data_IF_676882795998
#
_entry.id   IF_676882795998
#
_cell.length_a   1.000
_cell.length_b   1.000
_cell.length_c   1.000
_cell.angle_alpha   90.00
_cell.angle_beta   90.00
_cell.angle_gamma   90.00
#
_symmetry.space_group_name_H-M   'P 1'
#
loop_
_entity.id
_entity.type
_entity.pdbx_description
1 polymer ?
#
# COMPACT_ATOMS: atom_id res chain seq x y z
N UNK A 1 10.74 26.66 18.77
CA UNK A 1 10.55 25.23 18.75
C UNK A 1 10.43 24.76 20.24
N UNK A 2 10.34 25.17 21.20
CA UNK A 2 10.58 25.05 22.38
C UNK A 2 9.50 24.36 23.27
N UNK A 3 8.06 24.67 21.97
CA UNK A 3 6.82 24.43 22.90
C UNK A 3 6.35 22.55 23.11
N UNK A 4 7.05 21.89 22.10
CA UNK A 4 7.03 20.08 22.39
C UNK A 4 7.73 19.22 22.80
N UNK A 5 8.81 19.78 23.56
CA UNK A 5 9.87 19.14 24.46
C UNK A 5 9.41 18.28 25.48
N UNK A 6 8.00 18.08 25.82
CA UNK A 6 7.35 17.56 26.77
C UNK A 6 6.27 16.77 26.34
N UNK A 7 5.95 16.64 24.91
CA UNK A 7 5.14 15.46 24.19
C UNK A 7 5.31 14.08 24.00
N UNK A 8 5.34 13.21 24.84
CA UNK A 8 5.66 11.70 24.83
C UNK A 8 4.69 11.10 23.73
N UNK A 9 5.82 11.04 22.32
CA UNK A 9 5.45 10.67 21.20
C UNK A 9 4.13 9.40 20.95
N UNK A 10 4.22 8.35 22.45
CA UNK A 10 2.99 7.87 22.66
C UNK A 10 1.37 8.31 22.52
N UNK A 11 1.74 9.60 23.50
CA UNK A 11 0.51 10.47 23.45
C UNK A 11 0.51 11.08 21.61
N UNK A 12 0.74 11.69 21.30
CA UNK A 12 1.02 11.56 19.74
C UNK A 12 -0.12 10.70 19.13
N UNK A 13 0.58 9.30 18.72
CA UNK A 13 0.07 8.52 18.31
C UNK A 13 -1.16 8.43 19.25
N UNK A 14 -1.23 8.40 20.24
CA UNK A 14 -2.74 8.00 20.57
C UNK A 14 -3.76 8.87 20.08
N UNK A 15 -3.40 10.00 20.40
CA UNK A 15 -4.51 11.40 20.15
C UNK A 15 -4.68 11.38 18.65
N UNK A 16 -3.72 10.55 17.21
CA UNK A 16 -3.94 11.00 16.03
C UNK A 16 -5.00 9.34 15.63
N UNK A 17 -4.66 8.59 16.35
CA UNK A 17 -5.36 7.01 16.30
C UNK A 17 -7.35 7.67 17.09
N UNK A 18 -7.27 8.43 17.53
CA UNK A 18 -8.67 9.44 18.53
C UNK A 18 -9.45 9.65 17.41
N UNK A 19 -8.47 10.88 16.67
CA UNK A 19 -8.84 11.50 15.50
C UNK A 19 -9.39 10.76 14.30
N UNK A 20 -8.84 9.83 13.61
CA UNK A 20 -9.45 8.90 12.77
C UNK A 20 -9.95 8.28 13.04
N UNK A 21 -10.23 7.33 14.42
CA UNK A 21 -11.60 6.81 15.08
C UNK A 21 -12.64 7.63 14.70
N UNK A 22 -12.94 9.11 15.29
CA UNK A 22 -13.52 9.62 15.39
C UNK A 22 -14.13 9.95 13.38
N UNK A 23 -12.90 10.37 13.11
CA UNK A 23 -13.17 10.91 11.33
C UNK A 23 -14.08 9.57 10.56
N UNK A 24 -13.62 8.51 11.13
CA UNK A 24 -13.87 7.49 10.72
C UNK A 24 -15.12 6.84 10.95
N UNK A 25 -15.48 7.29 11.97
CA UNK A 25 -17.28 6.88 12.48
C UNK A 25 -18.32 8.11 12.13
N UNK A 26 -17.47 9.49 12.19
CA UNK A 26 -19.08 10.71 11.83
C UNK A 26 -18.58 11.24 10.04
N UNK A 27 -17.39 11.65 9.95
CA UNK A 27 -17.35 12.08 8.67
C UNK A 27 -17.11 10.88 7.44
N UNK A 28 -16.43 9.81 8.13
CA UNK A 28 -16.70 8.74 6.79
C UNK A 28 -17.82 8.64 6.45
N UNK A 29 -19.07 8.10 7.23
CA UNK A 29 -20.28 7.66 6.91
C UNK A 29 -21.17 8.84 6.72
N UNK A 30 -20.58 9.82 6.91
CA UNK A 30 -21.63 10.92 6.48
C UNK A 30 -20.98 11.28 5.29
N UNK A 31 -19.93 11.36 4.69
CA UNK A 31 -19.42 10.95 3.11
C UNK A 31 -20.31 9.84 2.44
N UNK A 32 -19.83 8.41 3.07
CA UNK A 32 -20.57 7.78 2.28
C UNK A 32 -22.68 7.73 2.67
N UNK A 33 -22.98 7.81 3.15
CA UNK A 33 -24.23 8.07 2.93
C UNK A 33 -25.09 9.42 2.41
N UNK A 34 -24.40 10.24 2.92
CA UNK A 34 -24.89 11.78 2.07
C UNK A 34 -24.46 12.22 1.15
N UNK A 35 -23.39 11.90 0.56
CA UNK A 35 -22.57 12.47 -0.58
C UNK A 35 -22.42 11.73 -1.78
N UNK A 36 -22.14 9.98 -1.41
CA UNK A 36 -22.06 9.00 -2.15
C UNK A 36 -23.67 8.20 -2.03
N UNK A 37 -24.62 8.01 -1.22
CA UNK A 37 -25.39 7.55 -1.12
C UNK A 37 -25.06 6.14 -1.63
N UNK A 38 -24.58 5.29 -0.77
CA UNK A 38 -24.01 3.97 -0.58
C UNK A 38 -25.45 2.96 -0.58
N UNK A 39 -25.57 2.48 -1.43
CA UNK A 39 -26.85 0.96 -0.98
C UNK A 39 -25.81 0.21 -0.72
N UNK A 40 -26.18 -0.37 0.70
CA UNK A 40 -25.89 -2.22 0.96
C UNK A 40 -26.66 -3.43 -0.05
N UNK A 41 -27.44 -2.91 -0.47
CA UNK A 41 -28.52 -3.87 -1.07
C UNK A 41 -28.28 -4.36 -2.61
N UNK A 42 -27.03 -2.81 -3.08
CA UNK A 42 -26.48 -3.17 -4.44
C UNK A 42 -25.63 -4.40 -4.95
N UNK A 43 -26.07 -5.11 -5.55
CA UNK A 43 -24.65 -6.24 -5.83
C UNK A 43 -23.40 -5.84 -6.88
N UNK A 44 -22.35 -5.96 -6.32
CA UNK A 44 -20.88 -5.29 -6.60
C UNK A 44 -20.80 -5.88 -8.00
N UNK A 45 -20.16 -5.82 -9.12
CA UNK A 45 -19.46 -6.00 -10.09
C UNK A 45 -19.24 -7.16 -10.07
N UNK A 46 -18.53 -8.18 -9.18
CA UNK A 46 -17.63 -9.51 -8.66
C UNK A 46 -18.68 -10.50 -9.03
N UNK A 47 -20.11 -9.74 -7.80
CA UNK A 47 -20.84 -11.35 -7.61
C UNK A 47 -21.68 -11.02 -8.99
N UNK A 48 -22.11 -9.54 -10.01
CA UNK A 48 -22.84 -9.48 -11.26
C UNK A 48 -22.78 -9.93 -12.22
N UNK A 49 -21.04 -10.09 -12.49
CA UNK A 49 -20.56 -10.69 -13.52
C UNK A 49 -19.47 -11.62 -13.36
N UNK A 50 -19.52 -12.05 -12.12
CA UNK A 50 -18.73 -13.71 -12.05
C UNK A 50 -18.39 -14.47 -13.46
N UNK A 51 -17.36 -14.52 -13.42
CA UNK A 51 -16.38 -14.87 -14.61
C UNK A 51 -15.39 -16.01 -14.10
N UNK A 52 -15.15 -15.73 -12.65
CA UNK A 52 -13.77 -16.64 -12.56
C UNK A 52 -12.33 -16.26 -13.11
N UNK A 53 -12.46 -15.32 -13.75
CA UNK A 53 -11.40 -14.68 -14.42
C UNK A 53 -11.09 -12.59 -13.99
N UNK A 54 -11.72 -11.99 -14.67
CA UNK A 54 -11.55 -10.27 -13.99
C UNK A 54 -12.89 -10.32 -13.05
N UNK A 55 -13.97 -11.17 -12.60
CA UNK A 55 -14.66 -10.80 -12.08
C UNK A 55 -15.04 -12.38 -10.89
N UNK A 56 -14.43 -11.78 -9.83
CA UNK A 56 -13.91 -13.08 -8.94
C UNK A 56 -14.60 -12.84 -7.37
N UNK A 57 -15.96 -13.49 -6.79
CA UNK A 57 -15.99 -12.46 -5.46
C UNK A 57 -14.72 -13.10 -4.55
N UNK A 58 -14.47 -12.04 -3.96
CA UNK A 58 -13.34 -11.93 -2.61
C UNK A 58 -13.70 -12.33 -1.44
N UNK A 59 -13.42 -13.02 -0.58
CA UNK A 59 -12.87 -12.70 1.11
C UNK A 59 -12.70 -11.46 1.47
N UNK A 60 -13.50 -10.81 2.06
CA UNK A 60 -13.43 -9.52 2.41
C UNK A 60 -12.30 -9.15 3.10
N UNK A 61 -11.88 -10.15 3.75
CA UNK A 61 -10.18 -10.24 4.71
C UNK A 61 -9.22 -9.65 3.59
N UNK A 62 -9.15 -10.97 2.02
CA UNK A 62 -8.10 -10.76 1.39
C UNK A 62 -8.16 -9.43 0.46
N UNK A 63 -9.38 -8.89 0.07
CA UNK A 63 -9.70 -7.15 -0.58
C UNK A 63 -9.20 -6.35 0.66
N UNK A 64 -9.00 -6.42 1.48
CA UNK A 64 -8.92 -5.58 2.62
C UNK A 64 -6.99 -5.68 2.95
N UNK A 65 -6.68 -6.86 3.41
CA UNK A 65 -5.36 -6.79 2.84
C UNK A 65 -4.10 -5.93 1.91
N UNK A 66 -5.26 -6.67 0.48
CA UNK A 66 -4.84 -6.59 -0.78
C UNK A 66 -4.55 -4.79 -1.18
N UNK A 67 -5.67 -4.17 -0.72
CA UNK A 67 -5.95 -2.77 -0.49
C UNK A 67 -5.31 -2.10 0.23
N UNK A 68 -4.96 -2.40 1.31
CA UNK A 68 -3.95 -1.69 2.57
C UNK A 68 -2.42 -2.11 2.09
N UNK A 69 -2.04 -3.30 1.11
CA UNK A 69 -0.84 -3.47 0.70
C UNK A 69 -0.60 -2.36 -0.71
N UNK A 70 -1.76 -1.83 -1.12
CA UNK A 70 -1.65 -1.26 -2.64
C UNK A 70 -0.77 0.58 -1.63
N UNK A 71 -1.99 0.72 -0.79
CA UNK A 71 -1.64 2.04 -0.24
C UNK A 71 -0.61 1.92 1.26
N UNK A 72 0.17 1.07 1.93
CA UNK A 72 1.22 1.12 2.26
C UNK A 72 2.24 0.76 2.05
N UNK A 73 2.66 1.03 1.21
CA UNK A 73 3.97 0.68 -0.07
C UNK A 73 5.15 1.99 0.25
N UNK A 74 5.88 2.11 -0.15
CA UNK A 74 7.00 2.98 0.55
C UNK A 74 7.08 4.47 0.82
N UNK A 75 5.50 4.89 -0.07
CA UNK A 75 5.37 6.45 0.09
C UNK A 75 5.03 6.49 1.24
N UNK A 76 4.19 5.93 2.14
CA UNK A 76 3.54 6.19 3.47
C UNK A 76 4.75 5.76 4.63
N UNK A 77 5.85 5.69 4.23
CA UNK A 77 7.36 5.39 5.11
C UNK A 77 7.90 6.72 4.99
N UNK A 78 8.76 7.18 3.20
CA UNK A 78 9.09 8.15 3.39
C UNK A 78 8.84 9.25 3.15
N UNK A 79 7.54 9.90 3.04
CA UNK A 79 6.92 10.86 3.29
C UNK A 79 6.75 11.89 4.00
N UNK A 80 6.40 10.87 5.38
CA UNK A 80 6.39 11.51 6.53
C UNK A 80 8.17 11.64 6.83
N UNK A 81 8.87 11.15 6.89
CA UNK A 81 10.36 11.17 6.95
C UNK A 81 10.86 12.57 6.33
N UNK A 82 10.43 12.81 4.82
CA UNK A 82 10.47 13.78 3.96
C UNK A 82 9.86 15.34 4.58
N UNK A 83 8.77 14.90 5.26
CA UNK A 83 8.08 16.29 5.73
C UNK A 83 8.42 16.67 6.76
N UNK A 84 9.12 15.08 8.04
CA UNK A 84 9.73 15.75 9.01
C UNK A 84 11.07 17.27 8.89
N UNK A 85 11.51 16.90 7.36
CA UNK A 85 12.53 17.68 7.51
C UNK A 85 12.02 19.21 7.17
N UNK A 86 10.58 19.32 7.07
CA UNK A 86 10.27 20.61 6.77
C UNK A 86 9.97 21.11 8.47
N UNK A 87 9.89 20.21 9.19
CA UNK A 87 9.48 20.76 10.97
C UNK A 87 8.52 19.67 11.16
N UNK A 88 8.40 19.96 12.56
CA UNK A 88 7.85 18.58 12.60
C UNK A 88 6.11 18.72 13.23
N UNK A 89 5.65 19.94 13.73
CA UNK A 89 3.94 20.38 13.62
C UNK A 89 3.71 20.41 12.54
N UNK A 90 3.94 21.04 11.47
CA UNK A 90 3.57 21.41 9.71
C UNK A 90 3.32 20.03 9.06
N UNK A 91 4.52 18.33 9.33
CA UNK A 91 4.33 17.44 8.80
C UNK A 91 3.39 16.67 9.70
N UNK A 92 3.19 17.13 11.21
CA UNK A 92 2.55 16.09 11.82
C UNK A 92 0.60 16.40 11.29
N UNK A 93 0.38 17.88 11.22
CA UNK A 93 -0.92 18.76 10.80
C UNK A 93 -1.16 18.22 9.32
N UNK A 94 -0.38 18.54 8.56
CA UNK A 94 -0.79 18.17 7.49
C UNK A 94 -1.06 16.37 6.94
N UNK A 95 -0.26 15.58 7.80
CA UNK A 95 -0.45 14.03 7.77
C UNK A 95 -2.10 13.77 8.25
N UNK A 96 -2.53 14.46 9.17
CA UNK A 96 -4.15 14.26 10.36
C UNK A 96 -4.72 14.68 9.09
N UNK A 97 -4.67 15.96 8.67
CA UNK A 97 -5.90 16.85 7.90
C UNK A 97 -5.97 16.20 6.46
N UNK A 98 -4.54 15.82 5.97
CA UNK A 98 -4.70 15.12 4.46
C UNK A 98 -4.59 14.34 4.52
N UNK A 99 -4.58 13.14 5.60
CA UNK A 99 -5.37 11.73 5.35
C UNK A 99 -7.01 11.53 5.82
N UNK A 100 -7.68 12.49 6.53
CA UNK A 100 -8.58 12.38 6.53
C UNK A 100 -9.37 13.25 5.46
N UNK A 101 -9.33 14.57 5.40
CA UNK A 101 -10.31 15.27 3.87
C UNK A 101 -9.39 15.09 2.85
N UNK A 102 -8.46 14.47 2.22
CA UNK A 102 -8.03 14.29 1.23
C UNK A 102 -7.68 12.48 0.89
N UNK A 103 -7.13 11.88 1.41
CA UNK A 103 -6.83 10.93 1.11
C UNK A 103 -7.56 9.60 1.36
N UNK A 104 -8.73 9.82 2.35
CA UNK A 104 -9.54 8.26 2.67
C UNK A 104 -10.73 9.17 1.52
N UNK A 105 -10.78 10.38 1.75
CA UNK A 105 -12.13 10.71 0.98
C UNK A 105 -11.96 10.20 -0.77
N UNK A 106 -10.80 10.64 -1.14
CA UNK A 106 -10.15 10.51 -2.51
C UNK A 106 -10.50 8.92 -2.71
N UNK A 107 -9.90 8.50 -1.87
CA UNK A 107 -9.90 7.06 -2.00
C UNK A 107 -11.38 5.92 -1.96
N UNK A 108 -11.67 6.73 -1.12
CA UNK A 108 -13.42 6.21 -1.19
C UNK A 108 -14.33 6.60 -2.60
N UNK A 109 -13.73 7.47 -3.15
CA UNK A 109 -14.80 8.08 -4.15
C UNK A 109 -14.03 7.43 -5.20
N UNK A 110 -13.11 7.13 -5.40
CA UNK A 110 -12.20 6.75 -6.84
C UNK A 110 -12.87 5.37 -6.54
N UNK A 111 -12.95 4.38 -5.59
CA UNK A 111 -13.32 3.02 -5.01
C UNK A 111 -15.16 2.62 -5.45
N UNK A 112 -15.97 3.88 -5.52
CA UNK A 112 -17.42 3.79 -5.64
C UNK A 112 -17.30 4.10 -7.01
N UNK A 113 -16.88 4.83 -7.41
CA UNK A 113 -16.90 5.53 -8.95
C UNK A 113 -16.54 4.39 -9.77
N UNK A 114 -15.40 3.54 -9.59
CA UNK A 114 -14.85 2.24 -10.04
C UNK A 114 -15.94 1.11 -10.02
N UNK A 115 -17.03 0.73 -8.87
CA UNK A 115 -17.58 0.28 -8.47
C UNK A 115 -18.47 -0.09 -9.30
N UNK A 116 -19.01 1.31 -9.39
CA UNK A 116 -20.59 1.71 -10.57
C UNK A 116 -19.73 2.01 -12.22
N UNK A 117 -18.77 1.81 -11.99
CA UNK A 117 -18.38 1.68 -13.39
C UNK A 117 -17.70 0.61 -14.16
N UNK A 118 -18.54 -0.77 -13.19
CA UNK A 118 -18.02 -2.47 -13.79
C UNK A 118 -16.41 -2.39 -13.56
N UNK A 119 -16.05 -1.86 -12.38
CA UNK A 119 -14.78 -1.98 -12.05
C UNK A 119 -13.47 -1.29 -12.90
N UNK A 120 -14.07 -0.49 -13.67
CA UNK A 120 -12.98 0.69 -14.35
C UNK A 120 -12.11 1.35 -13.67
N UNK A 121 -10.82 1.90 -14.89
CA UNK A 121 -10.15 3.06 -13.84
C UNK A 121 -10.66 4.92 -14.23
N UNK A 122 -9.66 5.25 -13.40
CA UNK A 122 -10.30 6.40 -12.90
C UNK A 122 -9.94 7.13 -15.06
N UNK A 123 -9.55 6.94 -15.34
CA UNK A 123 -9.16 7.47 -17.02
C UNK A 123 -10.31 7.15 -17.53
N UNK A 124 -10.74 5.71 -18.33
CA UNK A 124 -12.03 5.60 -18.41
C UNK A 124 -13.39 6.24 -18.16
N UNK A 125 -13.75 6.05 -16.73
CA UNK A 125 -14.44 6.51 -16.31
C UNK A 125 -14.81 8.56 -16.06
N UNK A 126 -13.42 8.50 -16.19
CA UNK A 126 -13.61 10.69 -16.69
C UNK A 126 -13.69 10.96 -18.02
N UNK A 127 -13.54 9.25 -19.00
CA UNK A 127 -13.72 9.72 -20.58
C UNK A 127 -15.49 9.42 -20.72
N UNK A 128 -16.20 9.08 -20.06
CA UNK A 128 -17.84 8.36 -19.95
C UNK A 128 -18.52 9.51 -19.47
N UNK A 129 -17.63 10.09 -18.00
CA UNK A 129 -18.74 11.30 -17.25
C UNK A 129 -18.64 12.54 -17.96
N UNK A 130 -17.01 12.45 -18.19
CA UNK A 130 -16.72 14.21 -18.70
C UNK A 130 -16.64 14.14 -20.45
N UNK A 131 -15.68 13.43 -20.88
CA UNK A 131 -15.34 13.58 -22.62
C UNK A 131 -14.05 12.49 -22.52
N UNK A 132 -14.12 12.08 -24.23
CA UNK A 132 -13.27 11.34 -24.34
C UNK A 132 -11.59 12.15 -24.43
N UNK A 133 -11.92 13.65 -24.69
CA UNK A 133 -10.62 14.23 -24.66
C UNK A 133 -9.87 14.09 -22.75
N UNK A 134 -10.59 14.26 -21.88
CA UNK A 134 -10.03 14.24 -20.30
C UNK A 134 -9.75 12.84 -20.32
N UNK A 135 -10.65 11.59 -20.71
CA UNK A 135 -10.08 10.79 -20.37
C UNK A 135 -8.70 10.33 -20.95
N UNK A 136 -8.39 10.35 -22.06
CA UNK A 136 -7.02 10.68 -23.10
C UNK A 136 -5.99 11.33 -22.01
N UNK A 137 -6.33 12.72 -21.50
CA UNK A 137 -5.04 13.57 -20.81
C UNK A 137 -5.45 13.04 -19.67
N UNK A 138 -6.53 12.27 -18.84
CA UNK A 138 -5.94 11.24 -17.15
C UNK A 138 -5.64 10.14 -17.38
N UNK A 139 -5.80 9.93 -18.65
CA UNK A 139 -4.58 8.35 -19.05
C UNK A 139 -3.10 8.52 -18.73
N UNK A 140 -2.58 9.88 -19.79
CA UNK A 140 -1.44 10.15 -20.09
C UNK A 140 -1.00 10.51 -18.37
N UNK A 141 -1.61 11.35 -17.64
CA UNK A 141 -1.32 11.82 -16.42
C UNK A 141 -1.17 10.63 -15.53
N UNK A 142 -2.06 9.90 -15.59
CA UNK A 142 -1.90 8.40 -14.59
C UNK A 142 -0.42 7.62 -14.82
N UNK A 143 0.04 7.74 -15.69
CA UNK A 143 1.05 7.12 -16.69
C UNK A 143 2.17 7.66 -16.08
N UNK A 144 2.59 8.96 -16.49
CA UNK A 144 3.38 9.80 -15.91
C UNK A 144 3.81 9.59 -14.41
N UNK A 145 2.14 9.69 -13.34
CA UNK A 145 2.37 9.55 -12.31
C UNK A 145 3.11 8.48 -11.95
N UNK A 146 2.56 7.02 -12.28
CA UNK A 146 2.95 5.94 -12.10
C UNK A 146 4.27 5.64 -12.52
N UNK A 147 4.89 6.11 -13.77
CA UNK A 147 6.39 6.22 -14.23
C UNK A 147 7.26 6.68 -12.77
N UNK A 148 6.94 8.03 -12.40
CA UNK A 148 7.62 8.76 -11.70
C UNK A 148 7.69 8.28 -10.16
N UNK A 149 6.42 8.03 -9.75
CA UNK A 149 6.10 6.85 -8.97
C UNK A 149 7.15 5.88 -8.11
N UNK A 150 7.06 5.29 -9.61
CA UNK A 150 8.22 3.56 -9.63
C UNK A 150 9.56 4.40 -9.87
N UNK A 151 9.99 4.97 -10.22
CA UNK A 151 11.41 5.40 -10.55
C UNK A 151 11.69 6.08 -8.49
N UNK A 152 10.91 6.76 -8.04
CA UNK A 152 11.20 7.56 -6.74
C UNK A 152 11.29 6.03 -5.79
N UNK A 153 10.51 5.43 -5.97
CA UNK A 153 9.85 4.15 -4.78
C UNK A 153 10.92 3.21 -5.08
N UNK A 154 11.58 3.05 -6.54
CA UNK A 154 13.17 2.37 -7.19
C UNK A 154 14.48 2.63 -6.21
N UNK A 155 14.78 3.86 -6.71
CA UNK A 155 15.22 4.39 -5.50
C UNK A 155 15.37 4.34 -4.15
N UNK A 156 14.56 4.48 -3.59
CA UNK A 156 14.53 4.68 -2.31
C UNK A 156 15.03 3.39 -1.76
N UNK A 157 13.86 2.26 -2.20
CA UNK A 157 14.57 0.73 -1.99
C UNK A 157 16.07 0.65 -2.11
N UNK A 158 16.57 0.95 -3.53
CA UNK A 158 18.19 0.61 -3.69
C UNK A 158 18.62 1.38 -2.70
N UNK A 159 18.74 2.52 -2.50
CA UNK A 159 19.49 3.49 -0.71
C UNK A 159 18.85 2.74 0.17
N UNK A 160 17.77 2.03 0.58
CA UNK A 160 17.59 1.20 1.53
C UNK A 160 18.54 -0.32 1.88
N UNK A 161 18.65 -0.84 0.83
CA UNK A 161 19.42 -1.92 0.31
C UNK A 161 21.13 -1.60 0.38
N UNK A 162 21.31 -0.23 0.18
CA UNK A 162 22.81 0.06 -0.21
C UNK A 162 23.38 0.04 1.08
N UNK A 163 24.73 -0.73 1.29
CA UNK A 163 25.92 -0.42 2.75
C UNK A 163 25.33 -1.92 3.24
N UNK A 164 24.15 -2.25 2.87
CA UNK A 164 23.35 -3.81 4.12
C UNK A 164 22.86 -4.94 3.36
N UNK A 165 23.58 -5.66 3.38
CA UNK A 165 23.60 -7.30 2.85
C UNK A 165 22.83 -7.73 3.20
N UNK A 166 22.16 -7.63 4.91
CA UNK A 166 20.84 -8.08 5.67
C UNK A 166 19.80 -7.45 4.86
N UNK A 167 19.42 -6.19 4.34
CA UNK A 167 18.18 -5.68 3.93
C UNK A 167 18.55 -6.28 2.13
N UNK A 168 19.08 -6.41 1.52
CA UNK A 168 19.20 -6.79 0.63
C UNK A 168 18.92 -8.62 0.11
N UNK A 169 19.67 -9.09 1.44
CA UNK A 169 18.72 -10.93 1.87
C UNK A 169 17.52 -11.26 2.17
N UNK A 170 17.09 -9.79 2.78
CA UNK A 170 15.59 -9.88 3.45
C UNK A 170 14.33 -9.60 2.13
N UNK A 171 14.88 -8.50 1.55
CA UNK A 171 14.29 -8.19 0.24
C UNK A 171 13.76 -9.49 -1.10
N UNK A 172 14.93 -10.01 -1.35
CA UNK A 172 15.56 -11.23 -2.31
C UNK A 172 14.37 -12.66 -1.58
N UNK A 173 14.57 -12.15 -0.18
CA UNK A 173 13.73 -13.81 -0.28
C UNK A 173 12.76 -13.87 0.21
N UNK A 174 11.76 -12.36 -0.23
CA UNK A 174 10.27 -12.25 -0.30
C UNK A 174 9.91 -12.63 -1.78
N UNK A 175 10.87 -12.93 -2.13
CA UNK A 175 10.08 -13.34 -4.13
C UNK A 175 9.91 -14.48 -4.31
N UNK A 176 11.06 -15.67 -3.05
CA UNK A 176 10.29 -17.02 -2.96
C UNK A 176 9.48 -17.21 -2.14
N UNK A 177 9.33 -16.34 -1.01
CA UNK A 177 8.54 -17.07 -0.51
C UNK A 177 7.16 -16.71 -0.82
N UNK A 178 6.98 -15.58 -1.72
CA UNK A 178 5.79 -15.33 -2.52
C UNK A 178 4.73 -16.44 -3.48
N UNK A 179 6.33 -16.79 -3.89
CA UNK A 179 5.71 -18.36 -4.81
C UNK A 179 5.65 -19.04 -4.03
N UNK A 180 6.31 -19.47 -2.69
CA UNK A 180 5.84 -20.71 -2.24
C UNK A 180 4.06 -20.04 -1.91
N UNK A 181 4.03 -19.42 -0.93
CA UNK A 181 2.43 -19.18 -0.74
C UNK A 181 1.52 -19.07 -2.18
N UNK A 182 2.03 -18.90 -3.10
CA UNK A 182 1.03 -18.57 -4.61
C UNK A 182 0.84 -20.11 -4.81
N UNK A 183 2.02 -20.76 -4.89
CA UNK A 183 1.87 -22.68 -4.97
C UNK A 183 1.21 -22.91 -3.83
N UNK A 184 1.00 -22.87 -2.57
CA UNK A 184 0.55 -23.75 -1.63
C UNK A 184 -1.21 -23.57 -2.08
N UNK A 185 -1.63 -22.16 -2.25
CA UNK A 185 -2.79 -21.32 -2.46
C UNK A 185 -3.21 -22.21 -3.78
N UNK A 186 -2.65 -22.11 -4.84
CA UNK A 186 -3.24 -23.07 -5.82
C UNK A 186 -3.06 -24.61 -6.75
N UNK A 187 -2.22 -25.14 -5.53
CA UNK A 187 -1.83 -26.59 -6.14
C UNK A 187 -2.00 -27.47 -4.54
N UNK A 188 -1.61 -26.96 -3.53
CA UNK A 188 -2.10 -28.26 -2.23
C UNK A 188 -3.44 -27.26 -1.13
N UNK A 189 -3.32 -26.04 -1.57
CA UNK A 189 -5.14 -26.15 -0.63
C UNK A 189 -5.60 -24.95 -1.29
N UNK A 190 -6.36 -24.81 -2.34
CA UNK A 190 -7.06 -24.06 -2.60
C UNK A 190 -7.51 -23.28 -2.42
N UNK A 191 -7.30 -21.90 -2.27
CA UNK A 191 -7.93 -21.01 -1.35
C UNK A 191 -7.78 -20.63 0.09
N UNK A 192 -6.81 -21.44 0.37
CA UNK A 192 -6.66 -21.57 2.27
C UNK A 192 -5.81 -20.37 2.61
N UNK A 193 -6.57 -18.97 2.73
CA UNK A 193 -5.92 -17.75 2.16
C UNK A 193 -4.98 -17.84 3.91
N UNK A 194 -5.54 -18.46 5.43
CA UNK A 194 -4.84 -18.42 6.77
C UNK A 194 -3.35 -19.12 6.73
N UNK A 195 -4.03 -20.63 5.94
CA UNK A 195 -2.63 -20.98 5.76
C UNK A 195 -1.30 -20.03 5.08
N UNK A 196 -1.69 -19.67 4.33
CA UNK A 196 -0.73 -19.53 3.42
C UNK A 196 -0.23 -18.14 3.95
N UNK A 197 -1.25 -17.48 4.70
CA UNK A 197 -0.66 -16.31 5.62
C UNK A 197 0.06 -16.50 6.63
N UNK A 198 -0.30 -17.46 7.10
CA UNK A 198 0.35 -18.25 8.47
C UNK A 198 2.56 -18.57 7.86
N UNK A 199 2.22 -19.21 6.90
CA UNK A 199 3.25 -20.06 6.29
C UNK A 199 4.51 -18.35 6.04
N UNK A 200 3.73 -17.62 5.19
CA UNK A 200 4.33 -16.42 5.03
C UNK A 200 4.59 -15.77 5.75
N UNK A 201 3.75 -15.55 6.71
CA UNK A 201 4.60 -14.48 8.23
C UNK A 201 5.71 -15.64 8.62
N UNK A 202 5.58 -17.03 9.05
CA UNK A 202 6.55 -17.70 9.87
C UNK A 202 7.98 -17.12 9.23
N UNK A 203 8.11 -17.56 7.34
CA UNK A 203 8.80 -17.42 6.82
C UNK A 203 9.82 -16.47 6.60
N UNK A 204 9.22 -15.16 6.46
CA UNK A 204 9.61 -13.79 6.50
C UNK A 204 9.83 -13.67 7.96
N UNK A 205 9.58 -13.87 9.12
CA UNK A 205 10.27 -13.93 10.40
C UNK A 205 11.28 -14.61 10.30
N UNK A 206 11.64 -16.06 9.95
CA UNK A 206 12.69 -16.40 9.68
C UNK A 206 13.56 -16.19 9.04
N UNK A 207 13.35 -15.35 7.63
CA UNK A 207 14.31 -14.69 7.08
C UNK A 207 14.92 -13.33 7.78
N UNK A 208 13.69 -12.92 8.26
CA UNK A 208 14.43 -11.67 8.79
C UNK A 208 15.63 -11.77 10.26
N UNK A 209 14.87 -12.63 11.00
CA UNK A 209 15.88 -13.52 11.72
C UNK A 209 17.41 -13.64 11.70
N UNK A 210 17.43 -14.71 10.16
CA UNK A 210 18.71 -15.06 9.79
C UNK A 210 19.57 -14.32 9.12
N UNK A 211 18.92 -13.23 9.04
CA UNK A 211 19.61 -12.05 8.46
C UNK A 211 20.76 -11.51 8.88
N UNK A 212 21.32 -11.31 10.33
CA UNK A 212 22.22 -10.74 10.97
C UNK A 212 23.45 -11.95 10.78
N UNK A 213 23.25 -13.25 10.39
CA UNK A 213 24.20 -14.75 10.42
C UNK A 213 24.67 -14.33 8.56
N UNK A 214 23.81 -14.21 7.89
CA UNK A 214 24.17 -14.17 6.66
C UNK A 214 25.16 -12.90 6.49
N UNK A 215 24.90 -11.63 7.39
CA UNK A 215 25.52 -9.87 7.20
C UNK A 215 26.95 -10.58 7.72
N UNK A 216 26.83 -11.55 8.68
CA UNK A 216 28.01 -11.96 9.32
C UNK A 216 29.06 -13.06 8.36
N UNK A 217 28.51 -13.52 7.09
CA UNK A 217 28.78 -14.49 6.22
C UNK A 217 29.54 -13.84 5.15
N UNK A 218 29.70 -13.03 4.37
CA UNK A 218 29.95 -12.25 3.47
C UNK A 218 30.73 -12.73 2.48
N UNK A 219 31.45 -13.95 2.84
CA UNK A 219 31.94 -14.61 2.32
C UNK A 219 31.17 -16.03 0.56
N UNK A 220 29.74 -16.23 1.65
CA UNK A 220 29.06 -16.75 0.97
C UNK A 220 27.97 -16.29 0.15
N UNK A 221 27.54 -15.28 0.77
CA UNK A 221 26.34 -14.40 0.45
C UNK A 221 26.91 -13.15 0.01
N UNK A 222 27.84 -13.09 -0.89
CA UNK A 222 28.74 -11.09 -1.04
C UNK A 222 28.35 -11.41 -2.80
N UNK A 223 27.36 -12.39 -3.32
CA UNK A 223 26.66 -12.15 -4.40
C UNK A 223 25.66 -11.55 -4.46
N UNK A 224 25.00 -11.21 -3.33
CA UNK A 224 24.09 -10.47 -3.03
C UNK A 224 24.41 -8.75 -2.63
N UNK A 225 25.48 -8.41 -2.47
CA UNK A 225 26.31 -7.18 -2.33
C UNK A 225 25.93 -6.57 -3.53
N UNK A 226 25.50 -5.52 -3.36
CA UNK A 226 25.09 -4.25 -4.46
C UNK A 226 26.35 -3.51 -4.39
N UNK A 227 26.78 -3.36 -3.85
CA UNK A 227 28.25 -2.22 -3.41
C UNK A 227 29.26 -2.76 -4.15
N UNK A 228 29.33 -4.12 -4.49
CA UNK A 228 30.89 -4.62 -5.18
C UNK A 228 30.76 -3.57 -6.61
N UNK A 229 32.19 -3.56 -6.71
CA UNK A 229 32.56 -2.68 -7.87
C UNK A 229 31.95 -3.20 -9.24
N UNK A 230 31.87 -4.66 -9.51
CA UNK A 230 31.65 -5.19 -10.36
C UNK A 230 30.04 -5.63 -11.02
N UNK A 231 29.04 -4.58 -9.91
CA UNK A 231 27.62 -4.59 -10.26
C UNK A 231 27.55 -3.16 -10.48
N UNK A 232 28.26 -2.04 -10.86
CA UNK A 232 27.69 -0.75 -11.22
C UNK A 232 27.96 -0.56 -12.53
#
# INVERSE_FOLDING_TARGET
>A
MESLNGVNAITIVFAALCIFAIAYRFYGLWVAQKVLNINAARETPANRFEDGKDYVPTNKYVLFGHHFAAIAAAGPLLGPVLAAQFGYLPGLLWILIGCVLAGGVHDMVVLFCSVRHRGKSLAYIASQEIDTTTGRVAAWAVLAILLLTLAALSIAVVNAMHNSLWSTYTVFCTIPIAVLMGLYMQVWRKGDVRGATIMGVVLLFLCILSGPWVASHPEYFGWLDIDKPEMR
#
